data_IF_455155498189
#
_entry.id   IF_455155498189
#
_cell.length_a   1.000
_cell.length_b   1.000
_cell.length_c   1.000
_cell.angle_alpha   90.00
_cell.angle_beta   90.00
_cell.angle_gamma   90.00
#
_symmetry.space_group_name_H-M   'P 1'
#
loop_
_entity.id
_entity.type
_entity.pdbx_description
1 polymer ?
#
# COMPACT_ATOMS: atom_id res chain seq x y z
N UNK A 1 5.96 26.70 12.16
CA UNK A 1 5.88 25.48 13.09
C UNK A 1 4.74 24.18 12.36
N UNK A 2 5.49 23.03 11.81
CA UNK A 2 5.33 22.08 11.28
C UNK A 2 4.08 21.25 12.00
N UNK A 3 2.98 21.52 11.27
CA UNK A 3 2.07 19.91 12.01
C UNK A 3 3.03 18.99 12.34
N UNK A 4 3.45 18.79 13.20
CA UNK A 4 3.32 17.15 13.66
C UNK A 4 2.26 16.30 12.99
N UNK A 5 2.04 15.62 12.34
CA UNK A 5 1.04 14.85 12.08
C UNK A 5 0.63 13.78 13.18
N UNK A 6 -0.68 13.81 13.53
CA UNK A 6 -0.91 13.19 14.39
C UNK A 6 -0.87 11.68 14.53
N UNK A 7 -0.42 11.27 13.07
CA UNK A 7 -0.41 9.97 12.97
C UNK A 7 0.73 8.83 12.98
N UNK A 8 2.33 9.31 13.26
CA UNK A 8 3.78 9.67 13.25
C UNK A 8 3.70 8.07 14.23
N UNK A 9 2.90 8.11 15.30
CA UNK A 9 2.73 7.02 15.90
C UNK A 9 1.93 5.98 15.86
N UNK A 10 1.36 5.76 14.86
CA UNK A 10 -0.09 4.73 14.98
C UNK A 10 0.32 3.49 13.60
N UNK A 11 -0.17 2.49 14.05
CA UNK A 11 -0.29 1.34 13.07
C UNK A 11 -1.58 1.52 11.90
N UNK A 12 -1.02 1.60 10.75
CA UNK A 12 -2.17 2.00 9.83
C UNK A 12 -2.74 0.51 9.40
N UNK A 13 -4.11 0.56 10.41
CA UNK A 13 -5.05 -0.72 10.10
C UNK A 13 -6.08 -0.42 9.59
N UNK A 14 -6.95 -1.11 8.70
CA UNK A 14 -8.28 -1.12 8.40
C UNK A 14 -8.88 -1.70 8.72
N UNK A 15 -9.94 -1.49 9.77
CA UNK A 15 -11.20 -2.38 10.08
C UNK A 15 -12.43 -2.67 9.12
N UNK A 16 -12.35 -3.42 8.43
CA UNK A 16 -13.46 -3.97 7.54
C UNK A 16 -14.80 -4.12 8.49
N UNK A 17 -15.87 -3.29 8.06
CA UNK A 17 -17.27 -3.81 9.00
C UNK A 17 -18.41 -4.19 8.09
N UNK A 18 -19.20 -4.76 8.47
CA UNK A 18 -20.91 -4.58 7.54
C UNK A 18 -21.21 -3.58 7.08
N UNK A 19 -21.99 -3.92 5.98
CA UNK A 19 -23.00 -2.70 5.36
C UNK A 19 -23.80 -2.31 6.33
N UNK A 20 -24.30 -3.03 7.03
CA UNK A 20 -25.66 -3.27 7.40
C UNK A 20 -25.26 -2.22 8.82
N UNK A 21 -26.32 -0.99 9.44
CA UNK A 21 -26.07 -0.80 10.60
C UNK A 21 -25.84 -1.64 11.92
N UNK A 22 -26.77 -2.75 11.74
CA UNK A 22 -26.93 -3.61 13.19
C UNK A 22 -26.38 -4.70 12.74
N UNK A 23 -25.86 -4.68 12.06
CA UNK A 23 -24.86 -6.12 12.11
C UNK A 23 -23.21 -5.10 12.08
N UNK A 24 -23.20 -4.29 12.18
CA UNK A 24 -21.91 -3.34 12.18
C UNK A 24 -21.80 -3.26 14.22
N UNK A 25 -23.11 -2.89 14.54
CA UNK A 25 -22.87 -2.71 16.10
C UNK A 25 -23.20 -4.05 16.67
N UNK A 26 -23.46 -5.39 15.99
CA UNK A 26 -23.63 -6.65 16.57
C UNK A 26 -21.83 -7.07 16.64
N UNK A 27 -21.08 -6.48 15.57
CA UNK A 27 -19.95 -7.30 15.35
C UNK A 27 -19.21 -6.44 15.68
N UNK A 28 -18.88 -4.85 16.47
CA UNK A 28 -18.04 -4.52 17.19
C UNK A 28 -18.35 -4.93 18.59
N UNK A 29 -19.80 -5.11 19.29
CA UNK A 29 -20.21 -5.45 20.45
C UNK A 29 -19.58 -7.07 20.68
N UNK A 30 -19.21 -7.46 19.39
CA UNK A 30 -18.97 -9.20 19.93
C UNK A 30 -17.46 -9.21 19.75
N UNK A 31 -16.48 -8.19 19.10
CA UNK A 31 -15.21 -8.30 18.88
C UNK A 31 -14.68 -7.87 20.01
N UNK A 32 -15.05 -6.53 20.79
CA UNK A 32 -14.11 -5.75 21.40
C UNK A 32 -15.07 -5.86 22.84
N UNK A 33 -16.04 -6.30 23.25
CA UNK A 33 -17.08 -6.65 24.56
C UNK A 33 -15.58 -7.29 25.57
N UNK A 34 -15.09 -8.24 25.14
CA UNK A 34 -14.29 -8.96 25.85
C UNK A 34 -12.70 -9.67 25.76
N UNK A 35 -12.16 -9.60 26.18
CA UNK A 35 -10.72 -10.24 26.12
C UNK A 35 -11.24 -12.09 25.68
N UNK A 36 -11.87 -12.60 25.94
CA UNK A 36 -11.71 -14.24 25.55
C UNK A 36 -12.27 -13.95 24.11
N UNK A 37 -12.93 -13.01 23.52
CA UNK A 37 -12.25 -12.97 22.01
C UNK A 37 -11.16 -13.36 21.11
N UNK A 38 -10.36 -12.03 21.63
CA UNK A 38 -8.94 -11.53 21.74
C UNK A 38 -8.23 -13.34 21.20
N UNK A 39 -8.31 -13.90 23.06
CA UNK A 39 -7.82 -15.01 23.35
C UNK A 39 -7.99 -15.78 22.21
N UNK A 40 -9.27 -16.32 22.18
CA UNK A 40 -9.91 -17.54 20.99
C UNK A 40 -8.86 -16.42 19.68
N UNK A 41 -9.06 -15.86 19.14
CA UNK A 41 -8.32 -15.70 18.08
C UNK A 41 -6.95 -15.74 17.60
N UNK A 42 -5.95 -15.37 18.68
CA UNK A 42 -5.22 -15.26 19.07
C UNK A 42 -4.33 -17.23 19.26
N UNK A 43 -5.27 -18.27 19.46
CA UNK A 43 -4.85 -19.60 18.94
C UNK A 43 -4.93 -20.13 17.56
N UNK A 44 -5.18 -18.98 16.84
CA UNK A 44 -5.71 -19.63 15.15
C UNK A 44 -4.26 -19.05 14.77
N UNK A 45 -3.91 -19.98 13.46
CA UNK A 45 -2.42 -20.11 12.92
C UNK A 45 -3.53 -20.37 11.63
N UNK A 46 -3.16 -19.13 10.43
CA UNK A 46 -3.57 -19.28 9.22
C UNK A 46 -3.90 -20.39 8.09
N UNK A 47 -4.44 -20.79 8.08
CA UNK A 47 -5.21 -21.97 7.28
C UNK A 47 -5.05 -23.13 7.98
N UNK A 48 -4.84 -23.24 9.66
CA UNK A 48 -5.23 -24.12 10.52
C UNK A 48 -6.48 -23.94 10.58
N UNK A 49 -6.92 -25.76 11.00
CA UNK A 49 -8.27 -25.83 11.84
C UNK A 49 -8.03 -26.46 13.08
N UNK A 50 -8.49 -25.19 14.49
CA UNK A 50 -8.79 -25.82 15.61
C UNK A 50 -10.02 -26.58 16.09
N UNK A 51 -9.94 -27.43 16.26
CA UNK A 51 -11.58 -28.42 17.38
C UNK A 51 -11.82 -27.58 19.01
N UNK A 52 -12.70 -27.44 19.14
CA UNK A 52 -13.76 -27.11 19.82
C UNK A 52 -12.69 -27.10 21.58
N UNK A 53 -12.73 -28.78 21.37
CA UNK A 53 -11.50 -29.39 22.65
C UNK A 53 -10.51 -28.69 22.84
N UNK A 54 -9.76 -28.68 21.93
CA UNK A 54 -8.29 -27.94 21.74
C UNK A 54 -8.74 -26.34 22.04
N UNK A 55 -9.34 -26.01 21.68
CA UNK A 55 -9.56 -24.18 22.66
C UNK A 55 -9.97 -24.44 23.77
N UNK A 56 -10.81 -25.51 24.04
CA UNK A 56 -11.32 -24.82 25.92
C UNK A 56 -10.30 -26.08 26.26
N UNK A 57 -9.04 -26.74 25.75
CA UNK A 57 -8.39 -26.94 26.89
C UNK A 57 -7.27 -25.87 26.75
N UNK A 58 -6.75 -25.58 25.23
CA UNK A 58 -5.59 -23.72 25.90
C UNK A 58 -6.53 -22.86 26.45
N UNK A 59 -7.81 -22.59 26.58
CA UNK A 59 -8.55 -21.25 27.57
C UNK A 59 -8.92 -22.34 28.69
N UNK A 60 -8.57 -23.13 29.50
CA UNK A 60 -8.75 -23.71 30.54
C UNK A 60 -9.24 -22.73 31.83
N UNK A 61 -8.69 -21.73 32.21
CA UNK A 61 -8.88 -20.08 32.40
C UNK A 61 -10.80 -20.30 32.44
N UNK A 62 -11.05 -20.63 31.73
CA UNK A 62 -12.71 -19.72 31.17
C UNK A 62 -13.65 -20.98 30.99
N UNK A 63 -14.63 -20.75 31.52
CA UNK A 63 -15.72 -21.77 31.41
C UNK A 63 -15.87 -22.49 30.05
N UNK A 64 -16.26 -23.25 29.75
CA UNK A 64 -16.50 -24.29 28.55
C UNK A 64 -17.69 -23.14 27.92
N UNK A 65 -18.75 -22.99 28.98
CA UNK A 65 -19.88 -22.39 28.75
C UNK A 65 -19.53 -21.34 27.94
N UNK A 66 -19.11 -20.48 28.60
CA UNK A 66 -18.21 -18.32 27.75
C UNK A 66 -17.32 -19.05 26.48
N UNK A 67 -16.46 -20.40 26.48
CA UNK A 67 -15.18 -20.14 25.22
C UNK A 67 -16.51 -21.14 23.80
N UNK A 68 -17.36 -21.79 24.54
CA UNK A 68 -18.54 -22.15 23.36
C UNK A 68 -19.64 -21.03 22.71
N UNK A 69 -19.89 -20.48 24.25
CA UNK A 69 -20.54 -19.22 23.60
C UNK A 69 -20.21 -17.74 22.78
N UNK A 70 -18.86 -17.65 22.77
CA UNK A 70 -17.82 -16.31 22.21
C UNK A 70 -17.73 -17.67 20.88
N UNK A 71 -17.34 -18.84 20.61
CA UNK A 71 -17.19 -19.26 19.60
C UNK A 71 -18.54 -19.28 18.36
N UNK A 72 -19.68 -19.50 19.18
CA UNK A 72 -20.71 -19.21 18.32
C UNK A 72 -21.20 -18.17 17.74
N UNK A 73 -20.70 -16.85 18.78
CA UNK A 73 -20.70 -15.44 18.25
C UNK A 73 -19.93 -15.38 17.49
N UNK A 74 -18.75 -15.84 17.59
CA UNK A 74 -17.33 -15.22 16.21
C UNK A 74 -18.10 -15.92 14.72
N UNK A 75 -18.44 -17.22 14.82
CA UNK A 75 -19.12 -17.83 13.16
C UNK A 75 -20.44 -17.11 13.18
N UNK A 76 -21.49 -16.69 14.27
CA UNK A 76 -22.55 -15.93 13.73
C UNK A 76 -21.93 -14.47 12.48
N UNK A 77 -21.32 -13.53 13.06
CA UNK A 77 -20.35 -12.94 12.58
C UNK A 77 -19.11 -13.04 11.62
N UNK A 78 -19.46 -14.24 10.76
CA UNK A 78 -18.56 -14.70 10.22
C UNK A 78 -16.61 -14.50 10.46
N UNK A 79 -16.33 -14.61 11.35
CA UNK A 79 -15.45 -14.07 11.98
C UNK A 79 -14.60 -16.04 11.80
N UNK A 80 -15.53 -16.86 11.90
CA UNK A 80 -14.77 -18.36 12.09
C UNK A 80 -15.70 -18.83 11.43
N UNK A 81 -15.34 -19.76 10.77
CA UNK A 81 -15.91 -20.93 9.87
C UNK A 81 -15.88 -22.14 10.52
N UNK A 82 -17.29 -22.32 10.83
CA UNK A 82 -17.77 -24.06 11.45
C UNK A 82 -17.67 -25.14 10.47
N UNK A 83 -17.01 -26.66 10.83
CA UNK A 83 -17.12 -27.41 10.81
C UNK A 83 -17.19 -28.69 11.47
N UNK A 84 -18.17 -29.55 10.77
CA UNK A 84 -18.87 -30.97 12.09
C UNK A 84 -17.72 -32.49 11.15
N UNK A 85 -16.53 -32.69 12.26
CA UNK A 85 -15.97 -33.86 11.49
C UNK A 85 -16.73 -34.65 12.23
N UNK A 86 -16.56 -36.18 11.64
CA UNK A 86 -16.64 -37.53 12.92
C UNK A 86 -15.97 -37.72 13.01
N UNK A 87 -15.51 -38.29 14.55
CA UNK A 87 -14.14 -38.95 14.97
C UNK A 87 -14.20 -40.14 15.97
N UNK A 88 -13.55 -41.19 15.22
CA UNK A 88 -13.88 -42.33 16.02
C UNK A 88 -13.07 -42.07 17.48
N UNK A 89 -14.16 -42.62 18.61
CA UNK A 89 -13.53 -42.47 19.87
C UNK A 89 -14.14 -43.74 20.83
N UNK A 90 -13.04 -44.66 21.10
CA UNK A 90 -13.83 -45.58 21.72
C UNK A 90 -15.11 -46.68 21.31
N UNK A 91 -14.57 -46.80 20.21
CA UNK A 91 -15.74 -47.52 19.33
C UNK A 91 -17.06 -46.86 18.78
N UNK A 92 -17.07 -45.81 19.74
CA UNK A 92 -18.39 -44.88 19.12
C UNK A 92 -18.15 -43.10 18.22
N UNK A 93 -18.73 -43.53 17.41
CA UNK A 93 -18.72 -42.39 16.42
C UNK A 93 -19.50 -40.99 17.08
N UNK A 94 -18.02 -39.96 17.42
CA UNK A 94 -18.63 -39.00 17.98
C UNK A 94 -18.41 -37.45 17.03
N UNK A 95 -19.32 -36.97 17.10
CA UNK A 95 -19.51 -35.36 16.27
C UNK A 95 -18.56 -34.36 16.70
N UNK A 96 -17.49 -34.02 16.37
CA UNK A 96 -16.47 -32.70 16.99
C UNK A 96 -16.69 -31.53 15.82
N UNK A 97 -17.05 -30.90 16.63
CA UNK A 97 -17.01 -29.02 16.12
C UNK A 97 -15.71 -28.52 15.73
N UNK A 98 -14.82 -28.17 15.00
CA UNK A 98 -13.48 -27.63 14.34
C UNK A 98 -13.88 -26.04 13.77
N UNK A 99 -13.22 -25.49 13.76
CA UNK A 99 -13.07 -24.02 13.05
C UNK A 99 -12.32 -23.32 12.51
N UNK A 100 -12.27 -22.57 11.29
CA UNK A 100 -10.85 -21.74 11.27
C UNK A 100 -11.11 -20.51 10.51
N UNK A 101 -10.09 -19.51 10.82
CA UNK A 101 -10.09 -18.44 10.34
C UNK A 101 -11.22 -18.10 8.69
N UNK A 102 -11.91 -17.32 8.56
CA UNK A 102 -12.43 -16.23 7.18
C UNK A 102 -11.27 -16.05 6.71
N UNK A 103 -11.62 -15.18 5.59
CA UNK A 103 -10.94 -14.46 4.56
C UNK A 103 -10.72 -13.15 5.40
N UNK A 104 -12.01 -12.91 6.26
CA UNK A 104 -11.89 -11.50 7.48
C UNK A 104 -11.97 -11.73 8.54
N UNK A 105 -11.83 -13.20 8.98
CA UNK A 105 -11.06 -13.50 10.71
C UNK A 105 -9.70 -13.17 10.25
N UNK A 106 -9.21 -13.46 9.06
CA UNK A 106 -7.58 -13.05 9.47
C UNK A 106 -7.14 -12.07 9.13
N UNK A 107 -7.90 -11.00 8.79
CA UNK A 107 -7.67 -10.01 8.97
C UNK A 107 -7.84 -9.51 10.04
N UNK A 108 -8.78 -9.66 11.08
CA UNK A 108 -8.87 -9.08 12.59
C UNK A 108 -8.00 -10.08 13.47
N UNK A 109 -7.25 -11.35 13.73
CA UNK A 109 -6.52 -11.98 13.69
C UNK A 109 -5.13 -11.76 13.78
N UNK A 110 -5.12 -10.54 12.56
CA UNK A 110 -3.71 -10.03 12.51
C UNK A 110 -4.24 -8.36 12.88
N UNK A 111 -5.13 -7.63 13.06
CA UNK A 111 -5.04 -6.46 13.94
C UNK A 111 -4.89 -6.85 15.71
N UNK A 112 -4.81 -7.91 16.36
CA UNK A 112 -4.69 -8.01 17.30
C UNK A 112 -3.40 -8.97 17.83
N UNK A 113 -2.83 -9.22 17.02
CA UNK A 113 -1.54 -10.21 17.01
C UNK A 113 -0.30 -8.89 17.24
N UNK A 114 0.73 -9.75 17.66
CA UNK A 114 2.42 -8.85 17.78
C UNK A 114 2.43 -9.59 15.88
N UNK A 115 2.79 -8.30 15.17
CA UNK A 115 3.34 -8.84 14.15
C UNK A 115 4.88 -9.36 14.18
N UNK A 116 5.05 -8.85 14.80
CA UNK A 116 6.77 -9.61 15.16
C UNK A 116 6.67 -11.03 15.15
N UNK A 117 5.33 -11.55 15.63
CA UNK A 117 5.70 -13.22 15.97
C UNK A 117 4.48 -13.71 14.42
N UNK A 118 4.28 -12.98 13.66
CA UNK A 118 3.75 -13.67 12.83
C UNK A 118 4.60 -13.59 11.01
N UNK A 119 4.43 -14.26 10.35
CA UNK A 119 5.72 -14.68 9.14
C UNK A 119 5.17 -13.46 8.45
N UNK A 120 6.34 -12.81 7.86
CA UNK A 120 6.83 -11.27 7.22
C UNK A 120 5.98 -11.21 5.86
N UNK A 121 5.58 -11.89 5.33
CA UNK A 121 5.90 -12.69 3.75
C UNK A 121 3.85 -12.32 4.40
N UNK A 122 3.31 -13.35 4.78
CA UNK A 122 1.72 -13.05 5.24
C UNK A 122 1.15 -11.76 5.60
N UNK A 123 2.40 -11.06 6.87
CA UNK A 123 1.90 -9.69 6.90
C UNK A 123 2.00 -9.24 5.97
N UNK A 124 2.89 -9.08 5.12
CA UNK A 124 3.27 -8.16 4.12
C UNK A 124 1.84 -8.64 2.68
N UNK A 125 1.56 -9.54 2.88
CA UNK A 125 0.40 -9.76 1.26
C UNK A 125 -0.83 -9.68 2.37
N UNK A 126 -1.11 -9.43 3.29
CA UNK A 126 -2.25 -8.73 4.32
C UNK A 126 -3.02 -7.67 4.06
N UNK A 127 -1.06 -6.93 4.35
CA UNK A 127 -1.51 -5.19 4.23
C UNK A 127 -1.82 -4.82 2.72
N UNK A 128 -0.91 -5.92 1.52
CA UNK A 128 -1.23 -5.16 0.62
C UNK A 128 -3.13 -5.46 -0.09
N UNK A 129 -3.45 -6.36 0.00
CA UNK A 129 -4.64 -7.51 -0.14
C UNK A 129 -5.84 -6.32 0.51
N UNK A 130 -5.28 -5.63 1.83
CA UNK A 130 -6.50 -4.77 2.85
C UNK A 130 -6.55 -2.95 2.20
N UNK A 131 -5.29 -2.84 1.61
CA UNK A 131 -4.94 -1.43 0.72
C UNK A 131 -5.72 -1.59 -0.38
N UNK A 132 -5.38 -2.72 -1.26
CA UNK A 132 -6.47 -2.36 -2.40
C UNK A 132 -7.80 -3.00 -2.38
N UNK A 133 -8.04 -3.59 -1.22
CA UNK A 133 -9.60 -3.97 -0.73
C UNK A 133 -10.42 -2.35 -0.64
N UNK A 134 -9.71 -1.65 0.47
CA UNK A 134 -10.37 -0.54 0.59
C UNK A 134 -10.15 0.30 -0.78
N UNK A 135 -9.47 0.21 -1.51
CA UNK A 135 -9.66 1.54 -2.44
C UNK A 135 -10.45 1.08 -3.49
N UNK A 136 -10.66 -0.66 -3.57
CA UNK A 136 -11.68 -1.16 -4.31
C UNK A 136 -13.08 -0.74 -4.45
N UNK A 137 -13.51 -0.03 -3.17
CA UNK A 137 -14.43 0.37 -2.13
C UNK A 137 -14.57 1.46 -1.96
N UNK A 138 -13.27 2.02 -2.36
CA UNK A 138 -13.87 3.53 -2.60
C UNK A 138 -14.53 4.58 -4.09
N UNK A 139 -13.75 3.10 -5.02
CA UNK A 139 -13.92 4.09 -5.98
C UNK A 139 -15.73 3.29 -6.67
N UNK A 140 -15.85 2.24 -5.77
CA UNK A 140 -17.66 1.60 -6.05
C UNK A 140 -18.61 2.78 -5.24
N UNK A 141 -18.29 3.35 -4.59
CA UNK A 141 -18.69 4.33 -3.66
C UNK A 141 -18.40 5.56 -4.08
N UNK A 142 -17.63 5.52 -5.30
CA UNK A 142 -17.54 7.09 -5.79
C UNK A 142 -18.64 7.70 -6.74
N UNK A 143 -19.04 6.80 -7.15
CA UNK A 143 -20.29 7.01 -8.04
C UNK A 143 -21.80 7.47 -6.92
N UNK A 144 -21.44 7.26 -6.15
CA UNK A 144 -22.88 7.78 -5.23
C UNK A 144 -22.20 9.02 -4.23
N UNK A 145 -21.06 9.35 -4.29
CA UNK A 145 -20.55 10.26 -3.79
C UNK A 145 -20.27 11.97 -4.51
N UNK A 146 -20.59 11.37 -5.01
CA UNK A 146 -20.04 12.57 -6.83
C UNK A 146 -18.37 12.90 -6.93
N UNK A 147 -17.81 11.92 -6.64
CA UNK A 147 -16.09 12.01 -6.19
C UNK A 147 -15.51 11.47 -7.75
N UNK A 148 -14.98 12.17 -8.23
CA UNK A 148 -14.43 12.28 -9.32
C UNK A 148 -12.96 11.15 -9.00
N UNK A 149 -13.05 10.04 -10.32
CA UNK A 149 -11.86 9.14 -9.74
C UNK A 149 -10.50 9.47 -9.99
N UNK A 150 -10.55 10.62 -11.07
CA UNK A 150 -8.90 11.57 -10.95
C UNK A 150 -8.54 12.01 -9.65
N UNK A 151 -9.43 12.76 -9.43
CA UNK A 151 -9.15 13.40 -7.76
C UNK A 151 -8.97 13.08 -6.79
N UNK A 152 -9.80 11.53 -6.74
CA UNK A 152 -9.15 10.39 -5.84
C UNK A 152 -7.17 10.05 -6.32
N UNK A 153 -7.22 9.69 -7.36
CA UNK A 153 -6.23 9.07 -7.82
C UNK A 153 -5.00 10.22 -7.92
N UNK A 154 -5.03 11.83 -7.94
CA UNK A 154 -4.44 12.59 -7.54
C UNK A 154 -4.23 12.67 -5.55
N UNK A 155 -5.23 12.77 -5.24
CA UNK A 155 -5.08 13.06 -3.69
C UNK A 155 -4.25 11.29 -3.38
N UNK A 156 -4.00 10.76 -4.20
CA UNK A 156 -3.40 8.85 -3.28
C UNK A 156 -1.79 9.40 -4.20
N UNK A 157 -1.68 9.71 -4.79
CA UNK A 157 -0.24 10.21 -5.44
C UNK A 157 0.44 11.10 -4.48
N UNK A 158 -0.48 12.52 -4.02
CA UNK A 158 0.23 13.32 -3.36
C UNK A 158 0.49 12.88 -2.08
N UNK A 159 -0.31 11.81 -1.37
CA UNK A 159 0.02 11.63 -0.19
C UNK A 159 1.00 10.46 0.03
N UNK A 160 1.21 9.91 -1.38
CA UNK A 160 2.90 8.71 -1.56
C UNK A 160 4.18 9.71 -1.55
N UNK A 161 3.82 10.44 -2.23
CA UNK A 161 4.77 11.80 -2.19
C UNK A 161 5.15 12.20 -1.18
N UNK A 162 3.65 12.52 -0.34
CA UNK A 162 4.22 13.29 0.84
C UNK A 162 4.90 12.43 1.94
N UNK A 163 4.51 11.02 1.69
CA UNK A 163 4.91 10.08 2.69
C UNK A 163 6.52 9.81 2.40
N UNK A 164 7.13 9.78 1.41
CA UNK A 164 8.63 10.04 0.98
C UNK A 164 9.29 11.33 1.43
N UNK A 165 8.55 12.42 1.10
CA UNK A 165 9.25 13.57 1.70
C UNK A 165 9.24 13.67 3.46
N UNK A 166 8.53 13.16 4.11
CA UNK A 166 8.51 13.25 5.40
C UNK A 166 9.65 11.70 6.00
N UNK A 167 9.69 10.94 5.11
CA UNK A 167 10.89 9.67 5.78
C UNK A 167 12.60 10.29 4.85
N UNK A 168 12.24 12.06 4.28
CA UNK A 168 13.84 12.13 4.09
C UNK A 168 14.66 12.56 5.38
N UNK A 169 15.66 12.55 5.12
CA UNK A 169 16.60 12.70 6.30
C UNK A 169 17.34 14.15 6.09
N UNK A 170 16.83 14.59 7.34
CA UNK A 170 17.25 16.20 7.73
C UNK A 170 18.26 16.90 7.77
N UNK A 171 19.30 17.03 6.81
CA UNK A 171 20.84 17.50 7.57
C UNK A 171 21.57 18.05 6.30
N UNK A 172 22.85 18.48 6.08
CA UNK A 172 23.86 18.74 5.12
C UNK A 172 23.45 18.23 4.03
N UNK A 173 22.94 18.96 2.84
CA UNK A 173 22.81 18.42 1.41
C UNK A 173 24.49 19.06 0.99
N UNK A 174 25.55 17.83 0.48
CA UNK A 174 26.20 18.40 -0.44
C UNK A 174 25.93 19.31 -1.72
N UNK A 175 24.85 18.57 -2.62
CA UNK A 175 24.22 19.19 -3.81
C UNK A 175 23.19 18.99 -3.58
N UNK A 176 22.93 20.63 -4.43
CA UNK A 176 21.05 20.81 -4.49
C UNK A 176 20.81 20.78 -6.44
N UNK A 177 20.42 19.83 -6.66
CA UNK A 177 20.05 20.19 -8.66
C UNK A 177 18.53 21.01 -8.98
N UNK A 178 18.60 21.54 -9.40
CA UNK A 178 17.56 22.51 -9.74
C UNK A 178 17.18 21.93 -11.50
N UNK A 179 15.52 21.80 -11.61
CA UNK A 179 15.19 21.82 -12.46
C UNK A 179 13.90 20.61 -12.75
N UNK A 180 14.18 20.07 -14.41
CA UNK A 180 12.94 19.04 -14.77
C UNK A 180 13.34 17.43 -14.59
N UNK A 181 12.27 16.75 -14.30
CA UNK A 181 11.70 15.52 -14.91
C UNK A 181 11.45 15.39 -16.53
N UNK A 182 11.81 14.29 -16.92
CA UNK A 182 11.37 13.68 -17.91
C UNK A 182 11.17 12.45 -18.18
N UNK A 183 10.46 11.99 -19.19
CA UNK A 183 10.67 10.34 -19.43
C UNK A 183 10.77 10.91 -21.14
N UNK A 184 12.41 9.44 -21.04
CA UNK A 184 13.28 9.98 -22.16
C UNK A 184 12.99 8.48 -23.64
N UNK A 185 12.33 8.86 -24.58
CA UNK A 185 11.29 7.55 -25.60
C UNK A 185 12.75 7.20 -26.43
N UNK A 186 13.55 6.63 -26.60
CA UNK A 186 14.29 5.82 -27.73
C UNK A 186 13.80 5.29 -28.90
N UNK A 187 13.49 5.93 -29.85
CA UNK A 187 12.93 5.08 -30.70
C UNK A 187 13.59 4.42 -31.70
N UNK A 188 14.47 3.23 -31.00
CA UNK A 188 15.03 2.27 -31.43
C UNK A 188 14.64 0.74 -31.80
N UNK A 189 14.73 0.24 -32.30
CA UNK A 189 14.21 -1.40 -31.89
C UNK A 189 15.18 -2.49 -31.38
N UNK A 190 14.83 -2.99 -30.00
CA UNK A 190 13.24 -2.59 -29.22
C UNK A 190 13.28 -1.00 -28.90
N UNK A 191 12.30 -0.35 -28.99
CA UNK A 191 11.80 0.89 -28.38
C UNK A 191 12.36 0.83 -26.80
N UNK A 192 13.19 1.44 -26.37
CA UNK A 192 13.59 2.05 -25.26
C UNK A 192 12.62 3.20 -24.64
N UNK A 193 12.62 3.02 -23.50
CA UNK A 193 11.95 4.00 -22.56
C UNK A 193 12.70 4.44 -20.70
N UNK A 194 12.96 5.81 -20.56
CA UNK A 194 14.24 5.57 -19.38
C UNK A 194 13.64 7.35 -18.58
N UNK A 195 14.04 6.81 -17.48
CA UNK A 195 14.02 8.19 -16.97
C UNK A 195 14.49 9.23 -17.29
N UNK A 196 14.36 10.40 -17.28
CA UNK A 196 15.47 11.47 -18.12
C UNK A 196 14.98 12.99 -17.69
N UNK A 197 15.49 13.88 -18.02
CA UNK A 197 15.44 15.51 -17.43
C UNK A 197 16.74 15.66 -17.11
N UNK A 198 17.30 16.69 -17.97
CA UNK A 198 18.78 16.73 -17.43
C UNK A 198 19.14 17.07 -16.34
N UNK A 199 18.51 17.62 -15.20
CA UNK A 199 19.16 18.11 -13.85
C UNK A 199 18.60 16.88 -12.75
N UNK A 200 17.57 15.79 -13.40
CA UNK A 200 17.85 14.38 -12.57
C UNK A 200 18.81 13.82 -13.19
N UNK A 201 19.16 13.55 -13.89
CA UNK A 201 20.46 12.95 -14.29
C UNK A 201 21.69 13.26 -13.30
N UNK A 202 21.84 15.05 -13.28
CA UNK A 202 23.04 15.22 -12.94
C UNK A 202 22.60 15.04 -11.43
N UNK A 203 21.33 14.81 -10.78
CA UNK A 203 21.02 14.49 -9.49
C UNK A 203 21.20 13.30 -8.83
N UNK A 204 20.72 12.38 -10.13
CA UNK A 204 21.52 10.99 -9.72
C UNK A 204 22.92 10.22 -10.29
N UNK A 205 23.50 11.04 -11.12
CA UNK A 205 24.75 10.70 -10.81
C UNK A 205 25.50 10.98 -10.02
N UNK A 206 25.03 12.41 -9.57
CA UNK A 206 25.98 12.98 -8.16
C UNK A 206 25.68 12.38 -7.28
N UNK A 207 24.40 11.33 -6.73
CA UNK A 207 24.02 10.57 -5.66
C UNK A 207 25.02 9.53 -5.81
N UNK A 208 25.19 8.68 -7.06
CA UNK A 208 25.63 7.76 -7.55
C UNK A 208 27.34 7.98 -7.20
N UNK A 209 27.51 9.16 -7.29
CA UNK A 209 29.24 9.53 -6.53
C UNK A 209 29.24 9.60 -5.30
N UNK A 210 28.20 9.19 -4.23
CA UNK A 210 28.35 9.66 -3.00
C UNK A 210 28.11 10.86 -2.31
N UNK A 211 27.67 11.62 -2.95
CA UNK A 211 27.17 13.00 -2.45
C UNK A 211 25.55 13.02 -2.09
N UNK A 212 25.71 13.68 -1.01
CA UNK A 212 24.23 13.88 -0.36
C UNK A 212 23.37 14.61 -1.32
N UNK A 213 22.61 14.01 -2.49
CA UNK A 213 21.99 15.08 -3.19
C UNK A 213 20.89 15.18 -3.05
N UNK A 214 20.11 16.92 -3.54
CA UNK A 214 19.21 16.85 -3.34
C UNK A 214 17.96 17.12 -4.62
N UNK A 215 17.15 17.00 -4.85
CA UNK A 215 16.56 17.74 -6.05
C UNK A 215 15.87 18.66 -5.33
N UNK A 216 15.52 19.90 -6.52
CA UNK A 216 14.33 20.51 -6.43
C UNK A 216 13.85 20.95 -8.04
N UNK A 217 12.52 20.99 -7.92
CA UNK A 217 11.66 20.92 -8.92
C UNK A 217 10.38 20.58 -8.75
N UNK A 218 9.58 20.74 -9.94
CA UNK A 218 7.96 20.99 -10.19
C UNK A 218 7.86 19.42 -10.69
N UNK A 219 6.47 18.57 -10.32
CA UNK A 219 6.41 17.46 -11.05
C UNK A 219 5.41 17.03 -10.57
N UNK A 220 4.70 16.92 -12.31
CA UNK A 220 3.54 16.33 -12.68
C UNK A 220 2.67 15.51 -11.69
N UNK A 221 1.18 16.33 -10.82
CA UNK A 221 0.56 14.97 -10.66
C UNK A 221 -0.10 14.00 -11.26
N UNK A 222 0.52 13.05 -11.75
CA UNK A 222 -0.13 12.29 -12.61
C UNK A 222 0.98 10.64 -12.27
N UNK A 223 0.79 9.27 -12.91
CA UNK A 223 1.14 8.29 -12.44
C UNK A 223 3.15 7.94 -13.08
N UNK A 224 2.76 8.82 -14.05
CA UNK A 224 4.07 8.74 -14.73
C UNK A 224 5.31 9.25 -13.67
N UNK A 225 5.02 10.49 -13.36
CA UNK A 225 5.93 11.66 -12.36
C UNK A 225 5.90 11.36 -10.82
N UNK A 226 4.77 10.78 -10.62
CA UNK A 226 5.42 9.38 -9.39
C UNK A 226 6.27 8.38 -9.59
N UNK A 227 6.84 8.32 -10.27
CA UNK A 227 7.09 6.91 -11.10
C UNK A 227 9.05 7.72 -10.94
N UNK A 228 8.81 8.29 -12.27
CA UNK A 228 9.98 9.18 -12.07
C UNK A 228 10.79 9.87 -10.63
N UNK A 229 9.99 10.15 -9.83
CA UNK A 229 10.25 10.75 -8.26
C UNK A 229 10.25 9.69 -7.60
N UNK A 230 10.00 8.41 -7.55
CA UNK A 230 10.49 7.19 -6.67
C UNK A 230 12.11 6.56 -7.94
N UNK A 231 12.10 6.81 -8.93
CA UNK A 231 12.89 6.58 -9.29
C UNK A 231 14.35 7.01 -8.91
N UNK A 232 14.53 8.83 -8.49
CA UNK A 232 15.03 9.66 -8.14
C UNK A 232 15.28 8.73 -6.13
N UNK A 233 14.54 8.54 -5.72
CA UNK A 233 14.40 8.41 -4.44
C UNK A 233 15.27 6.90 -4.48
N UNK A 234 14.80 5.65 -5.07
CA UNK A 234 16.26 4.85 -5.14
C UNK A 234 16.99 4.96 -5.93
N UNK A 235 17.63 5.94 -6.96
CA UNK A 235 18.75 6.23 -6.51
C UNK A 235 19.96 7.12 -5.65
N UNK A 236 18.71 7.30 -4.21
CA UNK A 236 19.63 7.99 -2.94
C UNK A 236 19.08 9.36 -3.26
N UNK A 237 18.61 9.84 -4.09
CA UNK A 237 18.16 11.27 -4.41
C UNK A 237 17.07 11.77 -3.18
N UNK A 238 17.30 13.15 -2.65
CA UNK A 238 16.31 13.30 -1.76
C UNK A 238 15.29 14.32 -2.40
N UNK A 239 13.93 14.11 -2.68
CA UNK A 239 13.05 14.83 -3.32
C UNK A 239 12.28 15.73 -2.27
N UNK A 240 12.24 16.01 -1.33
CA UNK A 240 11.86 16.52 -0.07
C UNK A 240 11.73 17.93 -0.45
N UNK A 241 12.40 18.79 -1.66
CA UNK A 241 12.51 20.27 -1.78
C UNK A 241 11.15 20.16 -3.50
N UNK A 242 10.84 18.55 -3.65
CA UNK A 242 9.79 18.99 -5.01
C UNK A 242 8.52 19.16 -4.26
N UNK A 243 7.83 20.37 -5.18
CA UNK A 243 6.40 20.82 -5.36
C UNK A 243 5.73 19.95 -6.90
N UNK A 244 4.12 19.53 -6.10
CA UNK A 244 3.49 18.76 -7.11
C UNK A 244 2.76 19.73 -7.74
N UNK A 245 2.79 19.14 -8.76
CA UNK A 245 1.82 20.75 -9.49
C UNK A 245 0.72 19.50 -10.21
N UNK A 246 -0.95 19.82 -10.32
CA UNK A 246 -1.92 19.14 -10.96
C UNK A 246 -1.77 19.85 -12.63
N UNK A 247 -1.51 21.18 -12.90
CA UNK A 247 -1.39 21.71 -14.11
C UNK A 247 -0.28 21.07 -14.64
N UNK A 248 0.63 20.58 -14.61
CA UNK A 248 1.43 19.97 -15.45
C UNK A 248 1.55 18.98 -15.84
N UNK A 249 1.87 18.13 -17.06
CA UNK A 249 2.14 17.12 -17.93
C UNK A 249 3.79 16.72 -17.66
N UNK A 250 3.84 15.53 -17.28
CA UNK A 250 4.80 14.64 -17.72
C UNK A 250 5.83 14.97 -18.98
N UNK A 251 6.52 15.70 -19.47
CA UNK A 251 7.55 16.10 -20.23
C UNK A 251 7.98 14.62 -20.66
N UNK A 252 7.86 14.45 -22.38
CA UNK A 252 8.42 13.65 -23.10
C UNK A 252 9.34 13.79 -24.09
N UNK A 253 10.54 13.38 -23.93
CA UNK A 253 11.70 13.65 -24.93
C UNK A 253 11.84 12.79 -25.49
N UNK A 254 11.47 12.21 -27.03
CA UNK A 254 11.51 12.20 -27.89
C UNK A 254 13.20 11.74 -28.76
N UNK A 255 13.95 10.71 -28.47
CA UNK A 255 15.56 10.68 -29.39
C UNK A 255 14.91 9.89 -30.53
N UNK A 256 15.43 10.20 -31.78
CA UNK A 256 15.28 9.69 -32.64
C UNK A 256 16.18 10.06 -33.85
N UNK A 257 16.50 9.54 -34.84
CA UNK A 257 17.44 8.73 -35.78
C UNK A 257 16.24 9.02 -37.28
N UNK A 258 15.61 8.60 -37.77
CA UNK A 258 14.64 8.45 -38.42
C UNK A 258 14.52 9.50 -39.73
N UNK A 259 14.55 10.76 -39.43
CA UNK A 259 14.60 11.80 -39.97
C UNK A 259 15.97 12.46 -40.66
N UNK A 260 17.05 11.97 -40.05
CA UNK A 260 18.04 13.17 -39.62
C UNK A 260 19.41 12.26 -39.75
N UNK A 261 20.70 12.12 -40.21
CA UNK A 261 21.87 11.47 -40.19
C UNK A 261 22.49 11.58 -38.57
N UNK A 262 21.89 12.71 -37.87
CA UNK A 262 21.95 12.49 -36.30
C UNK A 262 21.07 12.41 -35.69
N UNK A 263 21.53 11.54 -34.51
CA UNK A 263 20.19 11.63 -33.09
C UNK A 263 19.74 13.24 -33.03
N UNK A 264 18.32 13.07 -32.70
CA UNK A 264 17.72 14.13 -32.40
C UNK A 264 17.02 14.15 -31.37
N UNK A 265 16.70 15.03 -30.71
CA UNK A 265 16.38 14.96 -29.30
C UNK A 265 15.09 16.17 -29.77
N UNK A 266 13.80 15.87 -29.42
CA UNK A 266 12.58 16.56 -29.58
C UNK A 266 11.50 16.39 -28.46
N UNK A 267 11.67 17.51 -27.71
CA UNK A 267 11.15 17.61 -26.06
C UNK A 267 9.67 18.23 -25.92
N UNK A 268 9.02 17.32 -25.69
CA UNK A 268 7.18 18.46 -25.03
C UNK A 268 7.21 18.47 -23.73
N UNK A 269 6.77 19.68 -23.65
CA UNK A 269 6.02 19.89 -22.06
C UNK A 269 5.03 20.10 -21.46
N UNK A 270 4.29 20.09 -22.65
CA UNK A 270 2.74 20.35 -22.85
C UNK A 270 1.90 20.24 -24.01
N UNK A 271 0.52 20.14 -24.37
CA UNK A 271 -0.17 19.88 -25.31
C UNK A 271 0.12 20.93 -26.41
N UNK A 272 0.41 22.43 -25.76
CA UNK A 272 0.28 23.58 -26.32
C UNK A 272 1.81 23.97 -26.77
N UNK A 273 2.42 23.59 -26.06
CA UNK A 273 4.03 23.81 -26.52
C UNK A 273 4.56 23.10 -27.24
N UNK A 274 5.25 23.51 -28.75
CA UNK A 274 5.88 23.03 -29.80
C UNK A 274 7.25 22.31 -29.08
N UNK A 275 7.47 20.97 -29.17
CA UNK A 275 8.47 20.25 -29.17
C UNK A 275 10.26 21.49 -29.02
N UNK A 276 10.54 21.30 -28.20
CA UNK A 276 12.04 21.59 -28.39
C UNK A 276 13.07 20.61 -28.93
N UNK A 277 13.39 21.15 -30.54
CA UNK A 277 14.24 20.14 -31.30
C UNK A 277 16.08 20.58 -30.85
N UNK A 278 16.52 19.87 -30.58
CA UNK A 278 18.04 19.67 -30.33
C UNK A 278 18.43 19.08 -31.25
N UNK A 279 19.72 19.56 -32.41
CA UNK A 279 20.51 18.57 -33.15
C UNK A 279 21.58 18.13 -31.92
N UNK A 280 21.74 16.46 -31.60
CA UNK A 280 23.18 16.11 -30.87
C UNK A 280 24.29 16.07 -32.32
N UNK A 281 25.21 17.01 -32.12
CA UNK A 281 26.34 17.34 -32.57
C UNK A 281 27.55 16.39 -32.15
N UNK A 282 27.74 15.14 -32.71
CA UNK A 282 29.15 14.06 -32.36
C UNK A 282 30.25 15.05 -32.38
#
# INVERSE_FOLDING_TARGET
>A
MLHKNSFDGYWPFIVMMPTDVNERVKYMSTLFSSLISLEILNLFEWDRELCQREIIAALHHHSNKTVISMLKKLVEIGILEEKVKPVQRNNRNVKIKCYKLTEIGKWYNLLFRDQKTVDRKIVRNSIIGLATLFLNRFLVYGDELDIDIKEQLYSIIAGVVDSIKRKSVKGRRDLVVFGSIALDIYLTQPIKIFPGGSAANIAVSSSRLGLNTSFIGKAPLDFIGLQLLVDLVEEGVDISLVELDESLKTAICIVSNWLSEYPQISCSYSSDNPPVITKLNS
#
